data_IF_830184357156
#
_entry.id   IF_830184357156
#
_cell.length_a   1.000
_cell.length_b   1.000
_cell.length_c   1.000
_cell.angle_alpha   90.00
_cell.angle_beta   90.00
_cell.angle_gamma   90.00
#
_symmetry.space_group_name_H-M   'P 1'
#
loop_
_entity.id
_entity.type
_entity.pdbx_description
1 polymer ?
#
# COMPACT_ATOMS: atom_id res chain seq x y z
N UNK A 1 37.57 -63.15 -30.00
CA UNK A 1 37.48 -62.05 -30.94
C UNK A 1 35.97 -61.41 -30.31
N UNK A 2 35.58 -60.69 -29.63
CA UNK A 2 34.13 -60.22 -29.22
C UNK A 2 34.67 -58.78 -28.41
N UNK A 3 35.93 -58.24 -28.26
CA UNK A 3 35.82 -56.67 -27.33
C UNK A 3 35.81 -55.75 -27.91
N UNK A 4 35.76 -55.69 -29.03
CA UNK A 4 36.34 -54.13 -29.97
C UNK A 4 35.09 -53.36 -29.90
N UNK A 5 33.88 -53.78 -29.52
CA UNK A 5 32.85 -53.05 -30.04
C UNK A 5 31.97 -52.42 -28.92
N UNK A 6 31.94 -52.67 -27.56
CA UNK A 6 31.72 -52.22 -26.73
C UNK A 6 32.27 -50.82 -25.97
N UNK A 7 33.51 -50.60 -26.59
CA UNK A 7 34.13 -49.38 -25.76
C UNK A 7 33.36 -48.00 -26.71
N UNK A 8 32.41 -48.55 -28.05
CA UNK A 8 32.05 -46.93 -28.54
C UNK A 8 31.15 -46.22 -28.35
N UNK A 9 30.01 -47.32 -27.82
CA UNK A 9 28.63 -47.41 -27.62
C UNK A 9 29.01 -46.68 -26.35
N UNK A 10 29.23 -46.85 -24.74
CA UNK A 10 29.35 -45.78 -23.64
C UNK A 10 30.38 -44.46 -23.89
N UNK A 11 30.92 -44.33 -24.94
CA UNK A 11 31.69 -42.65 -25.07
C UNK A 11 30.84 -41.76 -25.42
N UNK A 12 29.98 -42.46 -26.80
CA UNK A 12 28.61 -41.38 -26.95
C UNK A 12 27.28 -41.19 -26.18
N UNK A 13 27.50 -41.86 -25.12
CA UNK A 13 26.50 -41.66 -23.65
C UNK A 13 27.00 -41.00 -22.92
N UNK A 14 28.19 -40.78 -22.88
CA UNK A 14 29.10 -39.37 -21.97
C UNK A 14 29.11 -38.64 -22.41
N UNK A 15 28.89 -37.92 -23.90
CA UNK A 15 29.23 -36.83 -24.22
C UNK A 15 27.55 -36.21 -24.57
N UNK A 16 26.72 -37.18 -24.39
CA UNK A 16 24.72 -36.24 -24.38
C UNK A 16 24.40 -35.65 -23.19
N UNK A 17 24.82 -36.11 -22.37
CA UNK A 17 24.97 -35.59 -20.84
C UNK A 17 25.19 -34.43 -19.74
N UNK A 18 25.62 -33.62 -20.87
CA UNK A 18 26.29 -32.39 -20.57
C UNK A 18 26.17 -31.24 -21.13
N UNK A 19 25.33 -31.12 -21.85
CA UNK A 19 24.84 -30.12 -22.41
C UNK A 19 23.28 -29.11 -22.60
N UNK A 20 22.87 -30.14 -21.17
CA UNK A 20 21.46 -29.63 -20.65
C UNK A 20 21.31 -28.87 -19.10
N UNK A 21 22.80 -28.08 -19.13
CA UNK A 21 22.61 -26.94 -18.13
C UNK A 21 21.83 -25.74 -18.73
N UNK A 22 20.75 -25.96 -19.40
CA UNK A 22 20.07 -24.42 -19.69
C UNK A 22 19.96 -23.59 -18.32
N UNK A 23 20.93 -22.70 -18.22
CA UNK A 23 20.02 -21.51 -17.38
C UNK A 23 18.94 -21.13 -17.29
N UNK A 24 18.11 -21.41 -16.65
CA UNK A 24 17.04 -20.71 -16.23
C UNK A 24 17.45 -18.91 -16.08
N UNK A 25 17.61 -18.73 -16.56
CA UNK A 25 17.69 -16.97 -15.99
C UNK A 25 16.39 -16.55 -16.25
N UNK A 26 15.54 -16.97 -14.69
CA UNK A 26 14.57 -16.30 -14.60
C UNK A 26 14.17 -14.75 -14.68
N UNK A 27 13.75 -14.31 -16.10
CA UNK A 27 13.19 -13.07 -15.70
C UNK A 27 12.49 -12.75 -14.74
N UNK A 28 13.33 -12.19 -13.93
CA UNK A 28 12.91 -11.28 -12.80
C UNK A 28 11.88 -10.42 -13.11
N UNK A 29 10.42 -10.36 -13.08
CA UNK A 29 9.47 -9.67 -13.50
C UNK A 29 10.18 -8.40 -13.15
N UNK A 30 10.16 -7.16 -13.76
CA UNK A 30 10.16 -5.52 -13.47
C UNK A 30 9.86 -5.65 -12.28
N UNK A 31 10.71 -5.25 -11.69
CA UNK A 31 10.66 -4.13 -10.64
C UNK A 31 10.21 -2.82 -11.39
N UNK A 32 8.76 -2.74 -11.45
CA UNK A 32 8.04 -1.55 -11.90
C UNK A 32 8.83 -0.39 -11.08
N UNK A 33 9.01 0.62 -11.32
CA UNK A 33 9.71 2.17 -10.49
C UNK A 33 8.66 2.07 -9.39
N UNK A 34 8.63 0.91 -8.51
CA UNK A 34 7.99 1.46 -6.91
C UNK A 34 8.74 2.03 -6.07
N UNK A 35 8.66 2.94 -5.97
CA UNK A 35 9.31 3.50 -4.62
C UNK A 35 9.83 2.73 -2.95
N UNK A 36 10.93 2.74 -2.13
CA UNK A 36 11.07 2.46 -1.49
C UNK A 36 10.04 2.86 -0.26
N UNK A 37 9.41 1.71 0.17
CA UNK A 37 8.03 1.85 1.02
C UNK A 37 8.07 1.01 2.46
N UNK A 38 7.86 2.05 3.35
CA UNK A 38 7.64 1.58 4.72
C UNK A 38 6.27 1.16 5.23
N UNK A 39 6.00 0.26 6.20
CA UNK A 39 4.87 -0.12 6.27
C UNK A 39 4.33 0.95 7.23
N UNK A 40 3.12 1.31 7.01
CA UNK A 40 2.84 2.21 8.42
C UNK A 40 1.21 2.13 9.13
N UNK A 41 1.07 2.08 10.25
CA UNK A 41 -0.34 1.38 10.92
C UNK A 41 -0.44 2.64 12.19
N UNK A 42 -1.75 2.48 12.65
CA UNK A 42 -1.22 3.58 14.00
C UNK A 42 -3.09 3.78 14.52
N UNK A 43 -3.05 4.24 14.95
CA UNK A 43 -4.75 4.76 16.03
C UNK A 43 -5.01 6.25 15.84
N UNK A 44 -6.15 6.57 15.56
CA UNK A 44 -6.77 8.12 15.19
C UNK A 44 -7.71 7.73 16.35
N UNK A 45 -7.56 8.49 17.17
CA UNK A 45 -8.93 9.21 17.97
C UNK A 45 -9.26 10.81 17.90
N UNK A 46 -10.37 10.81 18.43
CA UNK A 46 -10.82 12.27 18.49
C UNK A 46 -11.54 12.87 19.82
N UNK A 47 -11.26 13.49 20.41
CA UNK A 47 -11.93 13.91 21.82
C UNK A 47 -11.36 12.91 22.40
N UNK A 48 -10.29 12.53 22.55
CA UNK A 48 -10.16 10.76 23.46
C UNK A 48 -11.15 9.60 22.64
N UNK A 49 -11.85 9.53 22.10
CA UNK A 49 -12.42 8.36 21.64
C UNK A 49 -12.13 8.10 20.37
N UNK A 50 -12.26 6.55 19.66
CA UNK A 50 -11.66 6.07 18.28
C UNK A 50 -12.54 6.87 17.41
N UNK A 51 -11.59 7.26 16.31
CA UNK A 51 -12.45 7.91 14.98
C UNK A 51 -12.38 6.59 14.20
N UNK A 52 -13.75 6.12 14.13
CA UNK A 52 -14.06 5.29 13.54
C UNK A 52 -14.58 5.68 11.79
N UNK A 53 -14.07 5.80 10.39
CA UNK A 53 -15.01 5.59 9.41
C UNK A 53 -13.68 7.49 9.06
N UNK A 54 -12.60 7.62 9.08
CA UNK A 54 -12.38 8.46 8.71
C UNK A 54 -10.79 8.14 7.98
N UNK A 55 -10.72 9.03 6.90
CA UNK A 55 -9.60 9.09 5.55
C UNK A 55 -8.83 9.33 6.17
N UNK A 56 -7.07 8.74 6.47
CA UNK A 56 -6.38 9.27 6.80
C UNK A 56 -5.51 9.06 5.69
N UNK A 57 -4.86 10.09 4.70
CA UNK A 57 -3.97 10.01 3.87
C UNK A 57 -2.15 10.33 4.03
N UNK A 58 -1.19 10.25 3.98
CA UNK A 58 -0.12 10.79 3.68
C UNK A 58 0.41 11.18 2.14
N UNK A 59 1.06 11.89 2.61
CA UNK A 59 1.79 12.82 1.12
C UNK A 59 2.74 13.08 1.04
N UNK A 60 3.93 12.67 0.46
CA UNK A 60 4.88 12.28 0.31
C UNK A 60 5.19 13.78 -0.79
N UNK A 61 6.43 14.72 -0.29
CA UNK A 61 7.13 15.72 -0.82
C UNK A 61 6.98 15.28 -2.43
N UNK A 62 7.25 14.76 -3.05
CA UNK A 62 7.31 14.05 -4.59
C UNK A 62 6.43 12.61 -4.75
N UNK A 63 5.87 11.87 -5.63
CA UNK A 63 5.16 11.12 -5.64
C UNK A 63 3.79 10.23 -5.62
N UNK A 64 3.24 9.52 -5.47
CA UNK A 64 1.76 9.15 -4.85
C UNK A 64 1.62 9.28 -3.48
N UNK A 65 0.35 10.27 -2.88
CA UNK A 65 -0.16 9.65 -1.62
C UNK A 65 -0.25 8.12 -1.08
N UNK A 66 -0.37 7.60 -0.31
CA UNK A 66 -1.17 6.65 0.56
C UNK A 66 -2.25 6.95 1.31
N UNK A 67 -3.11 6.03 1.25
CA UNK A 67 -4.10 6.24 2.26
C UNK A 67 -5.17 4.74 2.79
N UNK A 68 -5.39 4.94 4.18
CA UNK A 68 -6.24 3.97 4.50
C UNK A 68 -7.81 4.75 5.16
N UNK A 69 -8.74 4.24 5.37
CA UNK A 69 -9.80 4.36 6.58
C UNK A 69 -9.70 3.87 7.77
N UNK A 70 -9.83 4.64 8.77
CA UNK A 70 -10.09 4.08 10.20
C UNK A 70 -11.13 3.04 10.51
N UNK A 71 -10.76 2.05 11.11
CA UNK A 71 -12.00 0.99 11.37
C UNK A 71 -12.97 1.40 12.96
N UNK A 72 -13.34 0.58 13.18
CA UNK A 72 -14.65 0.82 14.46
C UNK A 72 -13.55 0.91 15.83
N UNK A 73 -12.40 0.78 15.65
CA UNK A 73 -11.82 1.08 17.14
C UNK A 73 -10.63 2.49 16.84
N UNK A 74 -11.06 2.80 15.37
CA UNK A 74 -10.28 3.52 15.08
C UNK A 74 -8.59 3.26 14.82
N UNK A 75 -8.07 2.11 14.37
CA UNK A 75 -6.99 1.53 13.99
C UNK A 75 -6.84 1.73 12.42
N UNK A 76 -6.10 2.25 11.51
CA UNK A 76 -5.49 2.48 10.59
C UNK A 76 -4.52 1.49 9.72
N UNK A 77 -4.17 1.43 8.37
CA UNK A 77 -3.09 0.79 7.91
C UNK A 77 -2.97 0.73 6.30
N UNK A 78 -1.97 1.61 6.24
CA UNK A 78 -1.85 2.42 4.95
C UNK A 78 -1.66 1.74 4.23
N UNK A 79 -2.24 1.85 2.57
CA UNK A 79 -2.30 1.46 0.91
C UNK A 79 -1.69 2.53 0.22
N UNK A 80 -0.59 1.55 -1.00
CA UNK A 80 -0.11 2.92 -1.54
C UNK A 80 -0.53 2.44 -2.80
N UNK A 81 -0.93 1.43 -3.09
CA UNK A 81 -1.53 1.30 -4.39
C UNK A 81 -1.78 -0.32 -3.89
N UNK A 82 -3.91 -0.43 -4.55
CA UNK A 82 -4.23 -1.96 -4.86
C UNK A 82 -3.83 -2.35 -3.41
N UNK A 83 -3.17 -3.50 -3.51
CA UNK A 83 -3.21 -4.57 -2.41
C UNK A 83 -1.80 -4.14 -1.77
N UNK A 84 -0.99 -2.65 -2.42
CA UNK A 84 0.61 -3.24 -1.73
C UNK A 84 0.51 -2.12 -0.44
N UNK A 85 0.53 -2.53 0.60
CA UNK A 85 0.74 -1.79 1.91
C UNK A 85 2.17 -1.50 2.06
N UNK A 86 1.85 0.25 2.78
CA UNK A 86 2.54 0.87 3.45
C UNK A 86 2.47 2.59 2.49
N UNK A 87 3.51 3.07 2.39
CA UNK A 87 3.82 4.62 2.51
C UNK A 87 5.17 4.92 1.94
N UNK A 88 5.36 5.88 1.14
CA UNK A 88 6.45 5.79 0.39
C UNK A 88 7.59 6.70 1.74
N UNK A 89 8.71 5.86 1.59
CA UNK A 89 9.66 6.49 2.74
C UNK A 89 10.19 7.95 2.64
N UNK A 90 10.32 8.45 3.85
CA UNK A 90 10.52 9.83 3.91
C UNK A 90 9.65 10.67 4.83
N UNK A 91 9.47 12.08 4.76
CA UNK A 91 8.63 13.25 5.02
C UNK A 91 7.24 12.95 4.18
N UNK A 92 6.47 13.31 4.79
CA UNK A 92 4.81 12.97 4.73
C UNK A 92 4.04 14.00 5.48
N UNK A 93 3.03 14.41 4.29
CA UNK A 93 2.43 15.32 5.62
C UNK A 93 1.21 14.45 5.43
N UNK A 94 0.53 14.68 6.74
CA UNK A 94 -0.55 13.98 7.12
C UNK A 94 -1.74 14.72 7.02
N UNK A 95 -2.98 14.55 6.29
CA UNK A 95 -4.22 14.59 6.44
C UNK A 95 -5.36 13.53 6.81
N UNK A 96 -6.05 14.08 7.60
CA UNK A 96 -7.22 13.24 8.28
C UNK A 96 -8.38 13.98 8.18
N UNK A 97 -9.35 12.93 7.59
CA UNK A 97 -10.81 13.53 7.29
C UNK A 97 -11.68 12.67 7.88
N UNK A 98 -12.44 13.22 8.12
CA UNK A 98 -14.17 12.75 9.03
C UNK A 98 -15.16 11.93 7.78
N UNK A 99 -15.23 13.24 6.32
CA UNK A 99 -15.70 12.31 5.94
C UNK A 99 -14.95 11.43 4.47
N UNK A 100 -15.47 10.04 4.09
CA UNK A 100 -14.74 9.54 3.53
C UNK A 100 -15.20 9.73 2.15
N UNK A 101 -14.60 10.74 1.26
CA UNK A 101 -14.65 10.73 0.03
C UNK A 101 -14.58 9.66 -0.67
N UNK A 102 -15.57 9.33 -1.42
CA UNK A 102 -16.02 7.64 -2.60
C UNK A 102 -16.83 6.81 -2.15
N UNK A 103 -17.72 6.96 -1.83
CA UNK A 103 -18.60 5.59 -2.22
C UNK A 103 -18.73 6.26 -3.20
N UNK A 104 -18.53 5.44 -4.35
CA UNK A 104 -18.67 5.56 -6.00
C UNK A 104 -20.32 5.73 -6.08
N UNK A 105 -20.13 7.14 -6.77
CA UNK A 105 -21.01 7.39 -7.62
C UNK A 105 -21.85 6.46 -8.64
N UNK A 106 -22.47 5.13 -7.92
CA UNK A 106 -23.29 4.38 -9.03
C UNK A 106 -24.12 5.75 -8.93
N UNK A 107 -24.42 6.17 -10.12
CA UNK A 107 -25.77 7.25 -10.66
C UNK A 107 -27.16 5.30 -10.14
N UNK A 108 -27.71 6.17 -9.33
CA UNK A 108 -28.77 5.88 -8.82
C UNK A 108 -29.83 6.44 -10.11
N UNK A 109 -30.27 6.14 -11.22
CA UNK A 109 -31.12 6.99 -11.78
C UNK A 109 -33.00 6.63 -11.64
N UNK A 110 -32.79 7.63 -10.55
CA UNK A 110 -34.09 7.49 -9.73
C UNK A 110 -34.56 8.85 -9.24
N UNK A 111 -36.26 9.41 -9.89
CA UNK A 111 -36.13 10.68 -9.80
C UNK A 111 -37.00 10.79 -8.27
N UNK A 112 -36.55 9.96 -6.94
CA UNK A 112 -36.37 10.07 -5.54
C UNK A 112 -35.97 10.30 -4.44
N UNK A 113 -34.43 10.49 -5.19
CA UNK A 113 -33.14 10.68 -4.28
C UNK A 113 -33.21 12.08 -3.28
N UNK A 114 -33.62 11.81 -2.28
CA UNK A 114 -33.44 12.55 -1.00
C UNK A 114 -31.92 13.11 -1.41
N UNK A 115 -32.05 14.34 -1.04
CA UNK A 115 -30.54 14.86 -1.34
C UNK A 115 -29.90 14.24 -0.05
N UNK A 116 -28.68 13.00 -0.73
CA UNK A 116 -27.40 13.19 0.41
C UNK A 116 -27.54 14.01 1.31
N UNK A 117 -27.01 14.11 3.05
CA UNK A 117 -26.99 15.15 3.44
C UNK A 117 -25.26 15.12 3.34
N UNK A 118 -24.75 16.09 2.83
CA UNK A 118 -23.41 16.32 2.83
C UNK A 118 -22.70 16.19 3.83
N UNK A 119 -22.36 15.22 4.65
CA UNK A 119 -21.57 14.55 5.70
C UNK A 119 -20.73 15.63 5.96
N UNK A 120 -21.12 16.78 6.84
CA UNK A 120 -20.21 18.03 7.01
C UNK A 120 -18.83 17.28 7.52
N UNK A 121 -17.70 17.87 7.09
CA UNK A 121 -16.50 17.50 7.86
C UNK A 121 -16.54 17.78 9.49
N UNK A 122 -16.10 16.84 10.62
CA UNK A 122 -16.45 16.92 12.21
C UNK A 122 -15.10 17.99 12.62
N UNK A 123 -13.41 17.78 11.73
CA UNK A 123 -12.51 17.71 12.20
C UNK A 123 -12.37 19.28 11.66
N UNK A 124 -11.07 19.89 12.95
CA UNK A 124 -10.70 20.91 12.57
C UNK A 124 -10.16 21.50 11.13
N UNK A 125 -10.09 22.31 10.27
CA UNK A 125 -9.12 22.35 9.47
C UNK A 125 -7.74 21.93 9.10
N UNK A 126 -6.94 21.89 10.42
CA UNK A 126 -5.51 22.02 10.95
C UNK A 126 -5.24 20.43 11.12
N UNK A 127 -6.33 19.47 10.04
CA UNK A 127 -5.93 17.83 10.63
C UNK A 127 -6.01 17.62 9.27
N UNK A 128 -6.87 18.67 8.10
CA UNK A 128 -7.20 18.26 6.37
C UNK A 128 -6.48 19.44 5.74
N UNK A 129 -7.11 20.04 5.23
CA UNK A 129 -7.24 21.79 4.59
C UNK A 129 -5.92 22.22 4.92
N UNK A 130 -5.75 22.68 5.97
CA UNK A 130 -4.51 23.53 6.43
C UNK A 130 -3.85 22.09 7.52
N UNK A 131 -3.19 21.16 7.39
CA UNK A 131 -2.82 20.44 7.85
C UNK A 131 -1.82 20.72 8.42
N UNK A 132 -1.45 21.04 9.63
CA UNK A 132 0.02 20.65 10.16
C UNK A 132 0.40 19.36 10.95
N UNK A 133 -0.09 17.91 10.44
CA UNK A 133 0.21 16.72 11.12
C UNK A 133 1.55 16.66 9.92
N UNK A 134 2.48 16.01 10.56
CA UNK A 134 3.60 15.34 9.50
C UNK A 134 4.38 13.97 9.74
N UNK A 135 4.85 13.12 9.40
CA UNK A 135 5.00 12.01 9.56
C UNK A 135 6.63 11.87 9.00
N UNK A 136 7.96 11.43 9.53
CA UNK A 136 8.75 10.77 8.58
C UNK A 136 8.51 9.02 8.67
N UNK A 137 8.21 8.67 7.69
CA UNK A 137 8.44 7.39 7.55
C UNK A 137 9.82 6.57 7.44
N UNK A 138 9.87 5.43 7.76
CA UNK A 138 11.34 4.55 7.18
C UNK A 138 10.90 3.65 7.20
N UNK A 139 12.15 2.96 6.51
CA UNK A 139 12.15 1.19 6.29
C UNK A 139 11.48 0.82 7.03
N UNK A 140 10.63 -0.52 7.54
CA UNK A 140 9.94 -1.19 8.13
C UNK A 140 8.73 -1.34 8.50
N UNK A 141 8.33 -1.19 9.91
CA UNK A 141 7.48 -1.02 10.53
C UNK A 141 7.52 0.56 10.79
N UNK A 142 6.05 1.13 10.97
CA UNK A 142 5.95 2.18 11.61
C UNK A 142 4.98 2.27 12.05
N UNK A 143 4.46 3.09 13.06
CA UNK A 143 3.28 3.30 14.05
C UNK A 143 3.33 4.72 14.44
N UNK A 144 2.29 5.77 14.01
CA UNK A 144 1.84 6.63 14.30
C UNK A 144 0.16 6.91 14.84
N UNK A 145 0.20 7.40 15.91
CA UNK A 145 -1.05 7.36 16.22
C UNK A 145 -1.24 8.63 16.12
N UNK A 146 -2.91 9.23 15.74
CA UNK A 146 -3.14 10.77 15.98
C UNK A 146 -4.34 10.93 16.84
N UNK A 147 -3.75 11.86 18.58
CA UNK A 147 -4.85 12.42 19.22
C UNK A 147 -5.53 13.70 18.77
N UNK A 148 -6.47 13.68 17.99
CA UNK A 148 -7.16 14.90 17.82
C UNK A 148 -8.23 15.40 18.63
N UNK A 149 -7.95 17.14 18.75
CA UNK A 149 -9.03 18.12 19.65
C UNK A 149 -9.71 19.01 18.73
N UNK A 150 -11.12 19.13 18.72
CA UNK A 150 -11.48 19.98 18.41
C UNK A 150 -11.22 21.47 18.26
N UNK A 151 -10.12 21.80 19.72
CA UNK A 151 -9.51 23.20 19.91
C UNK A 151 -8.17 23.06 19.87
#
# INVERSE_FOLDING_TARGET
MTSFKQNKIQNIFKVTLLTLSLAITGCGGGAGDQPDLGLVKGTVTFEGSPLAGASVTFMPDSGRPASATTDASGNYELVYIRDTKGCKIGHNKVMITSVVEGGNEMEAEGDDAAPAEATKEKLPAKYNTDTELEADVKAGENTFDFELKKS
#
